data_IF_621342264955
#
_entry.id   IF_621342264955
#
_cell.length_a   1.000
_cell.length_b   1.000
_cell.length_c   1.000
_cell.angle_alpha   90.00
_cell.angle_beta   90.00
_cell.angle_gamma   90.00
#
_symmetry.space_group_name_H-M   'P 1'
#
loop_
_entity.id
_entity.type
_entity.pdbx_description
1 polymer ?
#
# COMPACT_ATOMS: atom_id res chain seq x y z
N UNK A 1 -7.44 -0.10 0.50
CA UNK A 1 -8.61 0.22 0.10
C UNK A 1 -9.83 0.55 -0.32
N UNK A 2 -10.09 1.88 0.37
CA UNK A 2 -11.09 2.60 -0.63
C UNK A 2 -10.56 2.98 -1.79
N UNK A 3 -9.73 3.00 -2.27
CA UNK A 3 -10.09 3.34 -3.51
C UNK A 3 -10.15 1.73 -4.32
N UNK A 4 -9.87 0.38 -3.96
CA UNK A 4 -10.22 -0.30 -4.19
C UNK A 4 -11.77 -1.07 -4.24
N UNK A 5 -12.13 -0.48 -3.10
CA UNK A 5 -13.76 -0.34 -3.30
C UNK A 5 -14.56 0.75 -3.77
N UNK A 6 -13.91 1.64 -4.27
CA UNK A 6 -14.91 2.48 -5.25
C UNK A 6 -14.89 1.74 -6.41
N UNK A 7 -13.57 0.48 -7.08
CA UNK A 7 -13.98 0.07 -8.29
C UNK A 7 -15.14 -1.22 -8.22
N UNK A 8 -14.87 -1.50 -6.66
CA UNK A 8 -16.09 -2.72 -6.52
C UNK A 8 -17.36 -2.11 -6.51
N UNK A 9 -17.31 -0.88 -6.08
CA UNK A 9 -18.85 -0.24 -6.25
C UNK A 9 -19.51 0.22 -8.37
N UNK A 10 -18.65 0.61 -8.51
CA UNK A 10 -18.55 0.66 -10.02
C UNK A 10 -18.56 -1.12 -11.06
N UNK A 11 -18.58 -1.89 -10.38
CA UNK A 11 -18.54 -3.10 -10.58
C UNK A 11 -17.46 -3.51 -11.31
N UNK A 12 -16.04 -3.66 -11.43
CA UNK A 12 -14.93 -4.30 -11.59
C UNK A 12 -14.63 -4.92 -10.84
N UNK A 13 -14.01 -6.24 -11.66
CA UNK A 13 -12.95 -7.29 -10.57
C UNK A 13 -12.02 -5.99 -9.48
N UNK A 14 -12.31 -6.72 -8.39
CA UNK A 14 -11.63 -6.03 -7.63
C UNK A 14 -10.28 -7.57 -7.26
N UNK A 15 -9.15 -7.74 -7.44
CA UNK A 15 -8.12 -8.26 -6.83
C UNK A 15 -7.20 -7.84 -5.73
N UNK A 16 -7.09 -8.48 -4.70
CA UNK A 16 -6.29 -8.42 -3.34
C UNK A 16 -5.53 -9.58 -3.50
N UNK A 17 -3.89 -8.86 -4.04
CA UNK A 17 -2.88 -9.79 -3.82
C UNK A 17 -2.37 -10.08 -2.73
N UNK A 18 -1.51 -11.20 -2.38
CA UNK A 18 -0.98 -11.41 -0.92
C UNK A 18 0.45 -11.87 -1.53
N UNK A 19 1.55 -10.87 -1.63
CA UNK A 19 2.83 -11.01 -1.41
C UNK A 19 3.22 -11.85 -0.85
N UNK A 20 3.03 -13.13 -0.58
CA UNK A 20 3.47 -14.62 0.57
C UNK A 20 4.68 -14.91 0.02
N UNK A 21 5.02 -14.92 -1.61
CA UNK A 21 6.72 -15.28 -2.00
C UNK A 21 7.62 -13.83 -1.88
N UNK A 22 7.16 -12.76 -2.17
CA UNK A 22 7.71 -11.44 -2.35
C UNK A 22 8.21 -11.36 -0.72
N UNK A 23 7.43 -11.52 0.32
CA UNK A 23 7.49 -11.40 1.61
C UNK A 23 8.58 -11.84 2.28
N UNK A 24 9.16 -13.31 1.36
CA UNK A 24 10.32 -13.84 1.88
C UNK A 24 11.66 -13.75 1.18
N UNK A 25 11.31 -12.68 0.56
CA UNK A 25 12.64 -11.47 -0.43
C UNK A 25 12.80 -10.83 0.47
N UNK A 26 12.06 -10.19 0.72
CA UNK A 26 12.19 -9.05 1.42
C UNK A 26 12.12 -7.18 0.47
N UNK A 27 10.66 -6.34 0.93
CA UNK A 27 10.89 -5.13 0.19
C UNK A 27 12.06 -4.50 0.27
N UNK A 28 13.00 -4.21 -0.49
CA UNK A 28 13.91 -3.12 -0.46
C UNK A 28 13.23 -1.42 0.10
N UNK A 29 12.53 -1.29 -0.47
CA UNK A 29 11.99 0.22 -0.20
C UNK A 29 11.92 0.64 0.99
N UNK A 30 13.03 2.04 0.56
CA UNK A 30 13.02 2.96 1.50
C UNK A 30 13.87 2.66 2.75
N UNK A 31 14.15 1.51 2.50
CA UNK A 31 15.37 0.63 3.70
C UNK A 31 16.62 1.15 3.49
N UNK A 32 17.58 1.28 4.48
CA UNK A 32 19.15 1.32 4.01
C UNK A 32 19.65 -0.03 4.49
N UNK A 33 18.38 -1.32 4.62
CA UNK A 33 18.83 -2.53 4.92
C UNK A 33 17.63 -3.59 4.19
N UNK A 34 17.99 -4.34 3.88
CA UNK A 34 16.95 -5.47 3.51
C UNK A 34 16.22 -5.87 4.29
N UNK A 35 14.78 -6.15 4.60
CA UNK A 35 13.81 -6.57 5.94
C UNK A 35 14.39 -7.81 6.11
N UNK A 36 14.19 -8.01 7.27
CA UNK A 36 14.07 -9.97 7.74
C UNK A 36 13.29 -10.81 6.80
N UNK A 37 13.79 -11.35 6.74
CA UNK A 37 12.79 -12.93 5.46
C UNK A 37 11.63 -13.09 6.45
N UNK A 38 10.92 -13.26 5.98
CA UNK A 38 9.69 -13.88 7.11
C UNK A 38 9.55 -15.40 6.60
N UNK A 39 9.22 -16.06 7.67
CA UNK A 39 9.03 -17.98 7.12
C UNK A 39 7.52 -17.34 6.98
N UNK A 40 7.26 -18.71 6.39
CA UNK A 40 5.64 -19.29 5.74
C UNK A 40 5.28 -19.49 6.33
N UNK A 41 5.41 -19.82 7.74
CA UNK A 41 4.27 -19.77 9.00
C UNK A 41 4.02 -18.11 9.36
N UNK A 42 4.89 -17.32 9.45
CA UNK A 42 4.57 -15.61 9.83
C UNK A 42 3.35 -14.94 8.89
N UNK A 43 4.20 -15.56 7.60
CA UNK A 43 3.36 -15.22 5.81
C UNK A 43 2.12 -15.67 6.15
N UNK A 44 2.00 -16.69 6.65
CA UNK A 44 0.34 -17.38 6.86
C UNK A 44 -0.65 -16.47 7.63
N UNK A 45 0.42 -16.53 8.46
CA UNK A 45 -0.80 -15.93 9.92
C UNK A 45 -0.77 -14.14 9.59
N UNK A 46 -0.08 -13.60 8.58
CA UNK A 46 0.05 -12.07 8.49
C UNK A 46 -0.93 -11.97 7.74
N UNK A 47 -1.30 -13.26 6.51
CA UNK A 47 -2.18 -13.29 5.22
C UNK A 47 -4.01 -13.16 5.60
N UNK A 48 -4.04 -13.61 6.66
CA UNK A 48 -5.56 -14.04 7.64
C UNK A 48 -5.81 -13.16 7.75
N UNK A 49 -4.70 -12.72 8.80
CA UNK A 49 -4.92 -10.71 9.52
C UNK A 49 -5.41 -9.91 8.35
N UNK A 50 -4.63 -9.54 7.37
CA UNK A 50 -5.58 -8.62 6.00
C UNK A 50 -6.43 -9.25 5.27
N UNK A 51 -6.54 -10.55 5.35
CA UNK A 51 -8.02 -10.26 4.54
C UNK A 51 -8.79 -10.22 5.76
N UNK A 52 -9.08 -10.86 6.59
CA UNK A 52 -9.63 -10.13 7.99
C UNK A 52 -10.50 -8.58 7.80
N UNK A 53 -9.72 -8.13 7.90
CA UNK A 53 -8.94 -6.30 8.16
C UNK A 53 -9.27 -6.04 6.36
N UNK A 54 -9.33 -6.48 5.34
CA UNK A 54 -9.83 -6.16 3.74
C UNK A 54 -11.31 -6.37 4.23
N UNK A 55 -11.64 -7.41 4.83
CA UNK A 55 -13.24 -7.76 4.86
C UNK A 55 -14.02 -6.83 5.42
N UNK A 56 -13.41 -5.74 6.39
CA UNK A 56 -14.44 -4.53 6.56
C UNK A 56 -14.59 -3.66 5.92
N UNK A 57 -13.57 -3.29 4.82
CA UNK A 57 -13.90 -2.62 4.07
C UNK A 57 -14.84 -2.90 2.65
N UNK A 58 -14.08 -4.07 1.84
CA UNK A 58 -14.31 -4.98 0.50
C UNK A 58 -15.60 -5.99 0.74
N UNK A 59 -16.19 -5.36 -0.38
CA UNK A 59 -17.25 -6.70 -0.65
C UNK A 59 -16.88 -8.31 -1.16
N UNK A 60 -16.63 -9.45 0.15
CA UNK A 60 -15.79 -10.20 0.15
C UNK A 60 -16.15 -10.98 -1.10
N UNK A 61 -17.76 -10.91 -1.51
CA UNK A 61 -18.53 -11.87 -2.57
C UNK A 61 -17.72 -11.10 -3.81
N UNK A 62 -17.15 -9.92 -3.93
CA UNK A 62 -16.38 -9.65 -5.09
C UNK A 62 -15.29 -9.64 -5.16
N UNK A 63 -14.80 -9.73 -4.12
CA UNK A 63 -12.99 -9.74 -3.68
C UNK A 63 -12.46 -11.23 -4.54
N UNK A 64 -11.40 -10.92 -5.42
CA UNK A 64 -10.86 -12.16 -5.31
C UNK A 64 -9.37 -12.11 -5.04
N UNK A 65 -9.09 -13.26 -4.28
CA UNK A 65 -8.00 -13.30 -3.39
C UNK A 65 -7.01 -13.94 -4.01
N UNK A 66 -5.53 -13.53 -4.63
CA UNK A 66 -4.65 -13.87 -4.59
C UNK A 66 -3.31 -13.81 -4.22
N UNK A 67 -2.82 -15.07 -4.20
CA UNK A 67 -1.21 -15.37 -3.61
C UNK A 67 -0.14 -15.36 -4.83
N UNK A 68 0.49 -14.60 -4.63
CA UNK A 68 1.62 -14.68 -5.58
C UNK A 68 2.67 -15.91 -5.88
N UNK A 69 2.85 -16.48 -4.71
CA UNK A 69 3.60 -18.19 -4.57
C UNK A 69 2.67 -18.51 -5.21
N UNK A 70 1.64 -19.33 -5.87
CA UNK A 70 0.88 -19.88 -6.44
C UNK A 70 1.84 -19.81 -7.97
N UNK A 71 2.18 -18.76 -8.72
CA UNK A 71 3.33 -18.49 -9.78
C UNK A 71 4.87 -18.85 -9.82
N UNK A 72 5.03 -17.78 -8.86
CA UNK A 72 6.62 -17.03 -8.51
C UNK A 72 7.56 -18.60 -7.99
N UNK A 73 6.57 -19.12 -7.22
CA UNK A 73 7.15 -20.72 -6.49
C UNK A 73 7.68 -21.81 -7.87
N UNK A 74 6.60 -21.50 -8.48
CA UNK A 74 6.62 -22.35 -9.47
C UNK A 74 7.84 -22.26 -10.90
N UNK A 75 8.40 -20.66 -10.88
CA UNK A 75 9.53 -20.02 -12.19
C UNK A 75 10.86 -21.15 -11.70
N UNK A 76 11.66 -21.81 -12.63
CA UNK A 76 12.64 -22.76 -12.49
C UNK A 76 13.52 -21.53 -12.67
N UNK A 77 14.89 -21.75 -12.54
CA UNK A 77 16.26 -20.83 -12.55
C UNK A 77 16.11 -20.03 -14.39
N UNK A 78 15.82 -21.14 -15.38
CA UNK A 78 15.64 -19.94 -16.23
C UNK A 78 14.28 -19.06 -16.84
N UNK A 79 13.57 -19.58 -16.10
CA UNK A 79 12.23 -18.43 -16.06
C UNK A 79 12.94 -17.17 -15.30
N UNK A 80 13.38 -17.46 -14.39
CA UNK A 80 13.94 -16.05 -13.26
C UNK A 80 14.61 -15.32 -14.39
N UNK A 81 15.59 -16.20 -15.07
CA UNK A 81 16.92 -15.59 -15.92
C UNK A 81 16.50 -14.67 -17.18
N UNK A 82 15.04 -15.30 -17.51
CA UNK A 82 13.92 -14.43 -18.97
C UNK A 82 13.45 -13.40 -18.34
N UNK A 83 12.97 -13.05 -17.30
CA UNK A 83 12.33 -12.19 -16.30
C UNK A 83 13.42 -11.17 -16.46
N UNK A 84 14.29 -11.43 -15.65
CA UNK A 84 15.61 -10.61 -15.57
C UNK A 84 15.93 -10.19 -16.52
N UNK A 85 16.09 -10.71 -17.70
CA UNK A 85 16.70 -10.05 -19.22
C UNK A 85 15.59 -8.80 -19.75
N UNK A 86 14.26 -9.03 -19.23
CA UNK A 86 13.68 -7.67 -19.92
C UNK A 86 14.01 -6.33 -18.91
N UNK A 87 14.91 -6.62 -18.18
CA UNK A 87 14.90 -4.99 -17.25
C UNK A 87 16.41 -5.21 -17.20
N UNK A 88 17.14 -3.70 -17.28
CA UNK A 88 18.19 -3.16 -17.49
C UNK A 88 18.85 -2.76 -15.86
N UNK A 89 19.93 -3.59 -15.49
CA UNK A 89 20.79 -2.45 -14.57
C UNK A 89 20.65 -0.93 -14.16
N UNK A 90 20.82 -0.65 -15.48
CA UNK A 90 20.82 0.86 -15.31
C UNK A 90 19.06 1.55 -14.89
N UNK A 91 18.35 1.08 -15.34
CA UNK A 91 16.94 1.51 -14.88
C UNK A 91 16.52 0.97 -13.77
N UNK A 92 16.96 -0.43 -13.01
CA UNK A 92 16.83 -0.81 -11.40
C UNK A 92 17.52 0.73 -10.45
N UNK A 93 18.28 0.86 -10.94
CA UNK A 93 19.21 2.12 -10.38
C UNK A 93 18.84 3.78 -10.29
N UNK A 94 17.47 3.42 -11.64
CA UNK A 94 16.69 5.05 -10.80
C UNK A 94 15.78 4.60 -9.80
N UNK A 95 15.61 4.06 -8.87
CA UNK A 95 14.94 3.93 -8.00
C UNK A 95 15.91 4.54 -6.71
N UNK A 96 15.24 5.50 -6.07
CA UNK A 96 15.40 6.27 -5.40
C UNK A 96 16.77 5.78 -4.26
N UNK A 97 16.50 4.50 -3.81
CA UNK A 97 17.16 4.06 -2.72
C UNK A 97 18.20 2.86 -3.05
N UNK A 98 18.19 2.76 -4.21
CA UNK A 98 19.41 2.06 -4.73
C UNK A 98 20.35 3.33 -5.89
N UNK A 99 19.74 4.16 -6.10
CA UNK A 99 20.62 5.38 -6.67
C UNK A 99 21.56 5.69 -5.30
N UNK A 100 20.73 6.03 -4.04
CA UNK A 100 21.44 6.29 -3.01
C UNK A 100 22.42 5.75 -2.19
N UNK A 101 22.19 4.16 -2.42
CA UNK A 101 23.19 3.43 -2.17
C UNK A 101 24.61 3.43 -2.66
N UNK A 102 23.56 2.96 -4.17
CA UNK A 102 24.94 2.98 -5.10
C UNK A 102 26.45 4.17 -5.23
N UNK A 103 25.57 5.37 -5.18
CA UNK A 103 26.68 6.65 -5.08
C UNK A 103 27.06 6.29 -3.52
N UNK A 104 26.46 6.39 -2.72
CA UNK A 104 27.21 5.96 -1.34
C UNK A 104 28.22 5.00 -1.33
N UNK A 105 28.57 4.12 -2.33
CA UNK A 105 29.26 3.21 -2.35
C UNK A 105 28.55 1.81 -1.24
N UNK A 106 27.80 1.68 -0.91
CA UNK A 106 26.97 0.85 -0.39
C UNK A 106 26.49 -0.31 -1.01
N UNK A 107 26.17 -1.75 -0.47
CA UNK A 107 26.46 -2.51 -0.83
C UNK A 107 24.82 -2.95 -1.27
N UNK A 108 24.58 -3.19 -2.87
CA UNK A 108 23.36 -3.68 -2.99
C UNK A 108 23.52 -5.52 -3.38
N UNK A 109 22.91 -5.93 -2.53
CA UNK A 109 22.51 -7.66 -3.30
C UNK A 109 21.58 -7.83 -4.26
N UNK A 110 22.06 -8.92 -5.64
CA UNK A 110 21.39 -9.00 -6.19
C UNK A 110 20.18 -9.50 -6.31
N UNK A 111 19.73 -9.96 -4.75
CA UNK A 111 18.17 -10.37 -4.78
C UNK A 111 17.97 -9.54 -4.89
N UNK A 112 18.16 -8.30 -4.32
CA UNK A 112 17.21 -6.92 -3.86
C UNK A 112 16.64 -6.24 -5.39
N UNK A 113 17.19 -6.68 -6.27
CA UNK A 113 17.08 -6.07 -7.98
C UNK A 113 15.82 -7.01 -8.21
N UNK A 114 15.84 -8.57 -7.86
CA UNK A 114 14.84 -9.29 -8.13
C UNK A 114 13.06 -9.22 -7.89
N UNK A 115 13.54 -8.29 -6.48
CA UNK A 115 11.60 -7.77 -5.63
C UNK A 115 11.34 -7.12 -7.37
N UNK A 116 11.35 -5.95 -7.36
CA UNK A 116 10.45 -4.65 -8.26
C UNK A 116 10.17 -6.11 -9.74
N UNK A 117 11.10 -6.65 -9.72
CA UNK A 117 10.31 -7.93 -10.78
C UNK A 117 9.60 -9.11 -10.40
N UNK A 118 9.89 -9.29 -9.21
CA UNK A 118 8.49 -10.62 -8.93
C UNK A 118 7.75 -9.57 -9.01
N UNK A 119 7.39 -8.84 -8.15
CA UNK A 119 6.31 -7.95 -8.16
C UNK A 119 5.92 -7.56 -9.48
N UNK A 120 6.43 -7.17 -10.18
CA UNK A 120 6.28 -6.16 -11.78
C UNK A 120 5.61 -7.72 -11.99
N UNK A 121 6.24 -8.78 -11.92
CA UNK A 121 5.55 -10.32 -12.88
C UNK A 121 3.92 -10.30 -12.30
N UNK A 122 3.28 -10.19 -11.11
CA UNK A 122 2.00 -10.65 -11.05
C UNK A 122 1.40 -9.68 -11.88
N UNK A 123 1.91 -8.00 -11.64
CA UNK A 123 0.54 -7.70 -12.61
C UNK A 123 0.70 -8.37 -14.20
N UNK A 124 1.73 -9.20 -14.73
CA UNK A 124 1.65 -9.95 -16.17
C UNK A 124 0.68 -10.46 -15.85
N UNK A 125 1.18 -12.18 -14.57
CA UNK A 125 0.06 -13.04 -14.49
C UNK A 125 -0.98 -12.85 -14.61
N UNK A 126 -1.95 -11.92 -13.51
CA UNK A 126 -3.35 -11.71 -13.45
C UNK A 126 -3.74 -10.70 -14.29
N UNK A 127 -2.40 -10.22 -15.44
CA UNK A 127 -3.34 -9.13 -16.20
C UNK A 127 -4.08 -8.31 -15.89
N UNK A 128 -3.05 -7.43 -15.18
CA UNK A 128 -4.05 -6.31 -14.56
C UNK A 128 -4.39 -5.22 -15.71
N UNK A 129 -5.58 -4.96 -15.31
CA UNK A 129 -6.03 -3.55 -16.34
C UNK A 129 -5.35 -2.14 -15.59
N UNK A 130 -5.81 -2.59 -13.95
CA UNK A 130 -4.76 -1.11 -13.49
C UNK A 130 -4.42 -1.64 -11.94
N UNK A 131 -3.55 -1.06 -11.52
CA UNK A 131 -2.90 -1.00 -10.10
C UNK A 131 -2.73 -0.15 -9.07
N UNK A 132 -2.92 -0.58 -7.77
CA UNK A 132 -3.13 0.39 -7.13
C UNK A 132 -2.25 0.15 -5.71
N UNK A 133 -1.58 1.23 -5.30
CA UNK A 133 -0.49 0.98 -4.68
C UNK A 133 0.04 2.75 -3.77
N UNK A 134 1.01 2.68 -2.78
CA UNK A 134 1.24 4.04 -2.20
C UNK A 134 2.09 4.43 -3.50
N UNK A 135 2.66 5.89 -2.98
CA UNK A 135 3.58 6.46 -3.94
C UNK A 135 4.84 5.97 -3.62
N UNK A 136 4.65 5.25 -2.61
CA UNK A 136 6.54 4.55 -2.30
C UNK A 136 6.71 3.25 -3.35
N UNK A 137 5.53 2.58 -3.70
CA UNK A 137 5.72 2.11 -4.83
C UNK A 137 5.42 1.97 -6.24
N UNK A 138 5.35 3.75 -6.33
CA UNK A 138 5.14 4.05 -7.51
C UNK A 138 6.65 3.39 -8.58
N UNK A 139 7.59 3.17 -8.27
CA UNK A 139 8.88 2.46 -8.98
C UNK A 139 8.62 1.02 -9.20
N UNK A 140 7.91 0.46 -8.82
CA UNK A 140 7.36 -1.01 -8.40
C UNK A 140 6.22 -1.17 -9.61
N UNK A 141 5.34 -0.58 -9.36
CA UNK A 141 4.01 -0.47 -10.28
C UNK A 141 4.72 0.43 -12.10
N UNK A 142 5.65 0.55 -12.10
CA UNK A 142 6.02 1.40 -13.33
C UNK A 142 7.05 -0.08 -14.28
N UNK A 143 7.73 -0.66 -13.24
CA UNK A 143 7.89 -2.41 -13.58
C UNK A 143 7.01 -2.84 -14.34
N UNK A 144 5.92 -3.38 -13.70
CA UNK A 144 4.50 -4.45 -13.78
C UNK A 144 4.28 -3.41 -15.02
N UNK A 145 4.07 -2.85 -15.54
CA UNK A 145 3.61 -1.60 -16.61
C UNK A 145 5.06 -2.32 -17.99
N UNK A 146 6.22 -1.64 -17.72
CA UNK A 146 7.22 -2.51 -18.29
C UNK A 146 6.65 -4.28 -18.66
N UNK A 147 6.85 -4.62 -17.90
CA UNK A 147 6.96 -6.12 -17.99
C UNK A 147 5.83 -6.53 -18.96
N UNK A 148 4.69 -5.68 -18.44
CA UNK A 148 3.32 -6.18 -19.40
C UNK A 148 3.92 -5.65 -20.82
N UNK A 149 4.10 -5.03 -20.89
CA UNK A 149 4.88 -4.26 -22.68
C UNK A 149 5.34 -5.67 -23.17
N UNK A 150 6.75 -5.67 -22.64
CA UNK A 150 7.28 -6.85 -23.18
C UNK A 150 6.98 -8.15 -23.53
N UNK A 151 6.20 -8.34 -22.42
CA UNK A 151 5.12 -9.61 -22.32
C UNK A 151 3.79 -9.30 -23.77
N UNK A 152 3.82 -8.58 -24.54
CA UNK A 152 2.59 -7.95 -25.69
C UNK A 152 1.63 -8.16 -24.63
N UNK A 153 1.08 -7.39 -23.80
CA UNK A 153 0.26 -7.16 -23.02
C UNK A 153 0.11 -5.68 -22.66
N UNK A 154 -1.47 -5.32 -22.64
CA UNK A 154 -1.62 -3.68 -22.26
C UNK A 154 -1.26 -3.21 -21.32
N UNK A 155 -0.29 -2.18 -21.11
CA UNK A 155 -0.16 -1.71 -19.71
C UNK A 155 -1.04 -1.13 -19.23
N UNK A 156 -1.18 -1.55 -17.60
CA UNK A 156 -1.75 -1.21 -16.88
C UNK A 156 -1.87 0.24 -16.34
N UNK A 157 -3.09 0.53 -15.66
CA UNK A 157 -2.91 1.57 -15.60
C UNK A 157 -2.36 1.91 -14.01
N UNK A 158 -1.33 2.92 -13.33
CA UNK A 158 -0.86 2.89 -11.95
C UNK A 158 -1.52 3.93 -11.67
N UNK A 159 -2.05 3.84 -10.56
CA UNK A 159 -3.16 4.83 -9.21
C UNK A 159 -2.22 4.65 -8.01
N UNK A 160 -1.81 6.17 -7.67
CA UNK A 160 -0.59 5.94 -6.36
C UNK A 160 -1.47 6.84 -5.39
N UNK A 161 -1.89 6.66 -3.95
CA UNK A 161 -2.13 7.51 -2.93
C UNK A 161 -0.68 7.84 -1.76
N UNK A 162 -0.94 8.82 -1.91
CA UNK A 162 -0.01 9.56 -0.59
C UNK A 162 -0.14 8.95 0.50
N UNK A 163 1.31 8.81 0.77
CA UNK A 163 1.73 8.01 2.22
C UNK A 163 0.70 8.80 3.76
N UNK A 164 0.48 8.24 4.43
CA UNK A 164 -0.12 9.24 5.87
C UNK A 164 0.57 8.64 6.41
N UNK A 165 1.06 10.27 7.39
CA UNK A 165 1.91 9.99 8.58
C UNK A 165 0.89 9.50 9.97
N UNK A 166 1.45 8.98 10.07
CA UNK A 166 0.51 8.23 12.32
C UNK A 166 0.67 9.04 13.21
N UNK A 167 0.28 8.81 13.87
CA UNK A 167 0.06 9.40 15.19
C UNK A 167 0.75 10.53 15.74
N UNK A 168 2.26 10.23 15.15
CA UNK A 168 3.78 10.96 15.48
C UNK A 168 4.03 11.79 15.04
N UNK A 169 3.05 12.46 13.63
CA UNK A 169 3.09 13.37 12.76
C UNK A 169 3.93 13.42 11.73
N UNK A 170 5.28 12.40 12.14
CA UNK A 170 6.60 12.08 11.35
C UNK A 170 6.45 11.12 10.43
N UNK A 171 6.56 10.03 10.79
CA UNK A 171 6.55 8.84 10.34
C UNK A 171 5.40 8.53 9.08
N UNK A 172 5.51 7.61 8.50
CA UNK A 172 4.78 6.41 7.96
C UNK A 172 3.80 6.12 8.73
N UNK A 173 2.71 5.96 8.81
CA UNK A 173 1.57 5.09 9.34
C UNK A 173 2.04 3.85 9.58
N UNK A 174 2.80 2.88 10.13
CA UNK A 174 2.88 1.64 10.40
C UNK A 174 2.85 0.67 11.89
N UNK A 175 2.28 -0.64 11.66
CA UNK A 175 2.75 -1.50 12.89
C UNK A 175 3.92 -1.44 13.41
N UNK A 176 4.81 -1.03 12.66
CA UNK A 176 6.66 -1.00 13.47
C UNK A 176 6.71 0.20 14.00
N UNK A 177 5.69 0.77 13.51
CA UNK A 177 6.43 2.27 13.77
C UNK A 177 5.25 2.71 15.61
N UNK A 178 4.61 2.04 15.82
CA UNK A 178 3.07 2.01 16.96
C UNK A 178 2.94 3.01 16.89
N UNK A 179 2.49 3.58 15.96
CA UNK A 179 2.21 5.05 14.86
C UNK A 179 0.59 4.86 14.26
N UNK A 180 0.06 3.95 14.45
CA UNK A 180 -1.07 3.47 13.92
C UNK A 180 -2.52 3.77 14.49
N UNK A 181 -3.54 4.02 13.62
CA UNK A 181 -4.76 3.54 14.36
C UNK A 181 -5.46 2.55 13.15
N UNK A 182 -5.99 1.25 13.83
CA UNK A 182 -5.97 -0.30 13.41
C UNK A 182 -7.29 -0.15 13.17
N UNK A 183 -8.14 -0.58 12.19
CA UNK A 183 -9.19 -1.30 12.18
C UNK A 183 -9.67 -1.97 12.73
N UNK A 184 -8.77 -2.87 13.60
CA UNK A 184 -9.26 -3.51 14.85
C UNK A 184 -9.06 -2.70 16.16
N UNK A 185 -8.71 -1.67 16.14
CA UNK A 185 -8.86 -0.43 17.36
C UNK A 185 -10.47 -0.54 18.42
N UNK A 186 -10.23 -0.34 19.61
CA UNK A 186 -11.69 -0.33 19.84
C UNK A 186 -11.87 0.85 19.37
N UNK A 187 -13.65 1.51 19.08
CA UNK A 187 -14.26 2.44 19.26
C UNK A 187 -13.44 3.50 20.19
N UNK A 188 -12.94 3.15 21.37
CA UNK A 188 -12.63 4.26 21.98
C UNK A 188 -10.98 4.54 22.00
N UNK A 189 -10.31 3.85 21.35
CA UNK A 189 -8.80 3.68 21.16
C UNK A 189 -8.56 4.49 20.12
N UNK A 190 -9.45 4.07 18.87
CA UNK A 190 -9.82 4.45 17.30
C UNK A 190 -9.82 6.13 17.65
N UNK A 191 -10.65 6.38 18.28
CA UNK A 191 -10.91 7.72 18.81
C UNK A 191 -9.93 8.54 19.14
N UNK A 192 -9.95 8.19 20.35
CA UNK A 192 -8.51 8.86 21.26
C UNK A 192 -7.34 9.31 20.29
N UNK A 193 -6.94 7.63 19.52
CA UNK A 193 -5.63 7.92 18.62
C UNK A 193 -5.93 9.30 17.19
N UNK A 194 -6.80 9.00 16.78
CA UNK A 194 -7.33 10.34 15.98
C UNK A 194 -6.95 11.61 17.03
N UNK A 195 -7.74 11.25 17.67
CA UNK A 195 -7.99 13.27 18.45
C UNK A 195 -6.00 13.59 18.98
N UNK A 196 -5.50 12.38 19.46
CA UNK A 196 -3.73 12.35 19.48
C UNK A 196 -2.76 13.31 18.24
N UNK A 197 -3.37 13.31 16.82
CA UNK A 197 -2.56 13.65 15.17
C UNK A 197 -2.09 14.40 15.76
N UNK A 198 -0.50 15.55 15.04
CA UNK A 198 -0.51 16.62 15.03
C UNK A 198 -1.88 17.50 14.39
N UNK A 199 -1.72 18.95 14.71
CA UNK A 199 -3.22 19.58 13.58
C UNK A 199 -3.05 20.04 12.23
N UNK A 200 -2.06 19.81 12.01
CA UNK A 200 -1.19 20.33 10.28
C UNK A 200 -1.64 18.76 9.75
N UNK A 201 -1.89 17.75 10.58
CA UNK A 201 -2.66 16.32 9.26
C UNK A 201 -3.92 16.30 9.49
N UNK A 202 -4.23 17.17 10.19
CA UNK A 202 -5.94 17.16 10.64
C UNK A 202 -6.94 17.12 8.74
N UNK A 203 -6.48 18.29 8.04
CA UNK A 203 -7.11 18.33 6.71
C UNK A 203 -6.83 16.88 5.67
N UNK A 204 -5.26 16.01 6.35
CA UNK A 204 -4.71 15.25 5.37
C UNK A 204 -5.47 14.20 5.53
N UNK A 205 -5.94 14.42 7.17
CA UNK A 205 -7.36 12.82 7.25
C UNK A 205 -8.24 12.36 7.10
N UNK A 206 -8.71 13.88 7.03
CA UNK A 206 -10.50 14.29 6.38
C UNK A 206 -10.32 13.65 4.53
N UNK A 207 -9.32 14.14 4.13
CA UNK A 207 -9.05 14.00 2.48
C UNK A 207 -8.78 12.51 2.20
N UNK A 208 -7.86 12.01 2.97
CA UNK A 208 -7.15 10.20 2.91
C UNK A 208 -8.03 9.32 3.47
N UNK A 209 -8.71 9.47 4.86
CA UNK A 209 -9.22 8.93 5.78
C UNK A 209 -11.08 8.92 5.75
N UNK A 210 -11.60 9.74 5.61
CA UNK A 210 -13.16 10.09 5.63
C UNK A 210 -13.48 10.49 3.85
N UNK A 211 -14.76 10.25 3.86
CA UNK A 211 -15.75 10.43 2.91
C UNK A 211 -16.59 11.29 3.21
N UNK A 212 -16.57 12.89 3.54
CA UNK A 212 -17.05 13.94 4.32
C UNK A 212 -17.03 14.77 3.12
N UNK A 213 -18.55 15.15 2.53
CA UNK A 213 -18.96 16.17 1.15
C UNK A 213 -18.34 17.35 1.48
N UNK A 214 -18.36 18.24 2.54
CA UNK A 214 -18.26 19.22 2.34
C UNK A 214 -16.38 19.71 3.37
N UNK A 215 -15.35 18.43 2.13
CA UNK A 215 -14.14 18.66 2.72
C UNK A 215 -13.97 19.87 2.38
N UNK A 216 -13.94 20.74 1.31
CA UNK A 216 -13.87 21.71 0.66
C UNK A 216 -13.76 23.39 2.01
N UNK A 217 -15.42 22.99 2.69
CA UNK A 217 -15.50 23.98 3.48
C UNK A 217 -14.69 23.64 4.41
N UNK A 218 -14.08 22.70 5.41
CA UNK A 218 -13.64 22.08 5.81
C UNK A 218 -11.87 22.95 5.94
N UNK A 219 -11.28 22.23 4.63
CA UNK A 219 -10.42 23.22 4.47
C UNK A 219 -10.10 24.78 4.61
N UNK A 220 -11.44 25.15 4.04
CA UNK A 220 -10.91 26.38 3.93
C UNK A 220 -11.23 27.52 4.55
N UNK A 221 -12.26 26.74 6.06
CA UNK A 221 -12.21 27.12 7.57
C UNK A 221 -11.37 27.04 8.30
N UNK A 222 -10.37 25.89 7.86
CA UNK A 222 -9.29 25.52 8.98
C UNK A 222 -7.91 26.84 8.33
N UNK A 223 -7.63 26.50 6.90
CA UNK A 223 -6.61 27.86 6.46
C UNK A 223 -6.99 29.28 6.61
N UNK A 224 -8.04 29.23 7.27
CA UNK A 224 -8.68 30.90 7.33
C UNK A 224 -8.55 31.09 9.11
N UNK A 225 -8.25 30.26 9.39
CA UNK A 225 -8.42 29.85 11.32
C UNK A 225 -9.80 30.01 11.49
N UNK A 226 -10.87 29.75 10.97
CA UNK A 226 -12.25 29.78 11.22
C UNK A 226 -12.37 28.78 11.99
N UNK A 227 -12.32 27.58 11.89
CA UNK A 227 -12.53 26.36 12.86
C UNK A 227 -11.27 26.28 13.53
N UNK A 228 -11.90 25.78 14.80
CA UNK A 228 -11.18 25.54 15.89
C UNK A 228 -10.34 23.58 15.62
N UNK A 229 -8.93 23.54 15.65
CA UNK A 229 -8.35 22.29 15.46
C UNK A 229 -8.92 20.76 16.46
N UNK A 230 -9.12 21.36 17.69
CA UNK A 230 -10.00 20.28 18.26
C UNK A 230 -10.95 19.87 18.33
N UNK A 231 -11.93 20.66 17.72
CA UNK A 231 -13.20 20.53 17.16
C UNK A 231 -13.37 19.39 15.71
N UNK A 232 -12.54 19.87 15.43
CA UNK A 232 -11.94 19.04 13.88
C UNK A 232 -11.60 17.59 13.75
N UNK A 233 -10.77 17.81 14.84
CA UNK A 233 -10.10 16.46 15.60
C UNK A 233 -11.38 15.46 15.92
N UNK A 234 -12.33 16.27 16.52
CA UNK A 234 -13.55 15.51 17.26
C UNK A 234 -14.26 15.00 16.60
N UNK A 235 -14.10 15.96 15.23
CA UNK A 235 -15.40 15.56 14.24
C UNK A 235 -14.91 14.73 13.47
N UNK A 236 -13.53 14.50 13.20
CA UNK A 236 -12.68 13.71 12.23
C UNK A 236 -12.90 12.43 12.73
N UNK A 237 -12.65 11.91 14.34
CA UNK A 237 -12.49 10.85 14.68
C UNK A 237 -13.90 10.26 14.78
N UNK A 238 -14.90 11.18 15.31
CA UNK A 238 -16.02 10.44 14.72
C UNK A 238 -16.65 9.84 13.12
N UNK A 239 -16.25 10.27 11.95
CA UNK A 239 -15.82 9.88 11.08
C UNK A 239 -15.17 8.36 10.96
N UNK A 240 -14.32 9.00 11.37
CA UNK A 240 -13.16 7.58 11.11
C UNK A 240 -14.04 6.43 11.87
N UNK A 241 -14.36 6.69 13.42
CA UNK A 241 -14.95 5.61 14.04
C UNK A 241 -16.04 5.00 13.32
N UNK A 242 -17.17 6.01 13.01
CA UNK A 242 -18.24 5.70 12.40
C UNK A 242 -17.90 4.31 10.86
N UNK A 243 -17.04 4.65 10.11
CA UNK A 243 -16.96 3.66 9.05
C UNK A 243 -16.31 2.70 9.59
N UNK A 244 -15.47 2.45 10.55
CA UNK A 244 -15.26 0.94 10.88
C UNK A 244 -15.95 0.43 11.83
N UNK A 245 -17.00 1.23 12.73
CA UNK A 245 -17.46 0.26 14.00
C UNK A 245 -18.97 0.53 13.60
N UNK A 246 -19.55 1.19 12.88
CA UNK A 246 -20.99 1.55 12.33
C UNK A 246 -21.64 0.41 11.41
N UNK A 247 -22.21 -0.12 12.33
CA UNK A 247 -23.06 -2.29 11.22
C UNK A 247 -23.56 -1.47 10.53
N UNK A 248 -23.04 -1.12 9.32
CA UNK A 248 -23.82 -0.97 7.73
C UNK A 248 -24.98 -1.85 7.86
N UNK A 249 -26.59 -1.10 8.09
CA UNK A 249 -27.60 -1.35 8.21
C UNK A 249 -28.19 -2.05 6.73
#
# INVERSE_FOLDING_TARGET
>A
LRKLKDFQDLCHTAILLIGNFTAMIGDPTGQNKTRPQLTKEEVSENSKSYMDQAGMILDSKLLKIVHNGDWLSKMNFSDVIKLASNYTVARMLERDDFTKRYNGGQPISLHEFLYPLAQGYDSVHINSDVELGGTDQKFNLLVGRALQKESNLEPQVIITTPLIEGTDGVEKMSKSYDNYIGFSDSPSDMYGKTLSIPDDLIIKYFEYCTRVLDFETIKLDFEKGNANPRDLKRRLAREIVEIYHTKQK
#
